data_IF_853242209204
#
_entry.id   IF_853242209204
#
_cell.length_a   1.000
_cell.length_b   1.000
_cell.length_c   1.000
_cell.angle_alpha   90.00
_cell.angle_beta   90.00
_cell.angle_gamma   90.00
#
_symmetry.space_group_name_H-M   'P 1'
#
loop_
_entity.id
_entity.type
_entity.pdbx_description
1 polymer ?
#
# COMPACT_ATOMS: atom_id res chain seq x y z
N UNK A 1 -68.68 -44.30 -28.50
CA UNK A 1 -67.71 -44.17 -29.53
C UNK A 1 -67.21 -42.69 -29.47
N UNK A 2 -66.51 -42.15 -29.50
CA UNK A 2 -65.64 -40.93 -29.82
C UNK A 2 -64.49 -40.46 -29.03
N UNK A 3 -62.96 -41.12 -29.05
CA UNK A 3 -62.10 -40.83 -28.49
C UNK A 3 -61.53 -39.53 -28.68
N UNK A 4 -61.20 -38.95 -27.58
CA UNK A 4 -60.64 -37.69 -26.89
C UNK A 4 -59.18 -38.05 -26.90
N UNK A 5 -58.24 -37.61 -27.98
CA UNK A 5 -56.92 -37.72 -27.69
C UNK A 5 -56.23 -35.99 -26.66
N UNK A 6 -56.10 -36.64 -25.42
CA UNK A 6 -55.21 -35.61 -24.93
C UNK A 6 -53.77 -35.47 -25.18
N UNK A 7 -53.62 -34.03 -26.22
CA UNK A 7 -52.26 -33.72 -26.53
C UNK A 7 -51.80 -33.03 -25.10
N UNK A 8 -50.60 -33.59 -24.44
CA UNK A 8 -49.45 -33.11 -24.00
C UNK A 8 -48.58 -32.14 -24.21
N UNK A 9 -48.23 -31.09 -23.83
CA UNK A 9 -47.46 -30.04 -24.37
C UNK A 9 -46.40 -29.76 -23.39
N UNK A 10 -45.79 -30.14 -23.61
CA UNK A 10 -44.46 -30.37 -23.12
C UNK A 10 -43.73 -28.95 -23.30
N UNK A 11 -43.95 -27.61 -21.88
CA UNK A 11 -43.54 -26.22 -22.12
C UNK A 11 -41.56 -26.80 -21.78
N UNK A 12 -40.82 -27.03 -22.67
CA UNK A 12 -39.12 -26.98 -22.52
C UNK A 12 -38.84 -25.39 -21.80
N UNK A 13 -38.82 -25.36 -20.60
CA UNK A 13 -38.01 -24.46 -20.15
C UNK A 13 -36.32 -23.96 -21.05
N UNK A 14 -36.43 -23.76 -21.90
CA UNK A 14 -35.18 -23.10 -22.27
C UNK A 14 -34.71 -22.19 -21.51
N UNK A 15 -33.62 -22.59 -20.90
CA UNK A 15 -33.12 -21.76 -19.88
C UNK A 15 -32.20 -20.57 -20.93
N UNK A 16 -32.40 -19.64 -21.21
CA UNK A 16 -31.58 -18.49 -21.23
C UNK A 16 -30.22 -18.33 -20.83
N UNK A 17 -29.53 -19.35 -20.95
CA UNK A 17 -27.71 -18.90 -21.29
C UNK A 17 -27.84 -17.69 -21.60
N UNK A 18 -27.45 -16.74 -20.63
CA UNK A 18 -26.86 -15.15 -21.18
C UNK A 18 -25.76 -15.44 -21.98
N UNK A 19 -25.71 -15.02 -23.08
CA UNK A 19 -24.68 -14.66 -23.96
C UNK A 19 -23.79 -13.97 -23.31
N UNK A 20 -22.68 -14.64 -22.24
CA UNK A 20 -21.45 -14.09 -21.86
C UNK A 20 -20.87 -13.80 -23.28
N UNK A 21 -20.57 -12.07 -23.66
CA UNK A 21 -19.91 -11.48 -24.75
C UNK A 21 -18.77 -12.48 -24.84
N UNK A 22 -17.96 -12.28 -25.99
CA UNK A 22 -16.79 -13.00 -26.38
C UNK A 22 -15.97 -11.79 -25.55
N UNK A 23 -15.06 -12.62 -24.96
CA UNK A 23 -13.97 -11.93 -24.12
C UNK A 23 -13.06 -10.77 -24.75
N UNK A 24 -13.18 -9.58 -24.38
CA UNK A 24 -12.65 -8.96 -25.10
C UNK A 24 -11.44 -7.48 -24.40
N UNK A 25 -10.17 -7.30 -24.49
CA UNK A 25 -9.22 -6.90 -24.02
C UNK A 25 -9.70 -5.76 -23.91
N UNK A 26 -10.33 -4.44 -24.73
CA UNK A 26 -11.22 -3.12 -24.47
C UNK A 26 -12.25 -2.97 -23.56
N UNK A 27 -12.78 -4.31 -23.47
CA UNK A 27 -14.13 -4.11 -22.46
C UNK A 27 -13.61 -4.36 -20.91
N UNK A 28 -12.05 -5.29 -20.76
CA UNK A 28 -11.55 -5.02 -19.62
C UNK A 28 -10.98 -4.05 -18.99
N UNK A 29 -10.36 -3.13 -20.10
CA UNK A 29 -9.86 -2.15 -19.84
C UNK A 29 -10.80 -0.87 -19.58
N UNK A 30 -12.24 -0.88 -20.22
CA UNK A 30 -12.94 0.21 -19.94
C UNK A 30 -13.98 -0.20 -18.34
N UNK A 31 -13.86 -1.48 -18.03
CA UNK A 31 -13.70 -2.13 -17.15
C UNK A 31 -13.11 -1.43 -15.93
N UNK A 32 -11.65 -1.50 -16.18
CA UNK A 32 -11.53 -1.40 -14.75
C UNK A 32 -10.73 -0.25 -14.94
N UNK A 33 -10.95 0.92 -16.06
CA UNK A 33 -11.08 2.44 -15.73
C UNK A 33 -12.87 3.22 -15.43
N UNK A 34 -13.90 2.16 -14.79
CA UNK A 34 -15.11 2.26 -14.08
C UNK A 34 -15.05 1.68 -12.73
N UNK A 35 -13.19 1.16 -12.28
CA UNK A 35 -13.36 0.49 -10.81
C UNK A 35 -14.46 -0.77 -11.23
N UNK A 36 -14.58 -1.44 -12.21
CA UNK A 36 -15.60 -2.70 -12.28
C UNK A 36 -14.74 -4.28 -11.98
N UNK A 37 -13.99 -4.56 -11.34
CA UNK A 37 -12.70 -5.47 -11.79
C UNK A 37 -13.44 -6.65 -11.50
N UNK A 38 -14.49 -6.67 -10.82
CA UNK A 38 -15.03 -8.08 -11.52
C UNK A 38 -15.17 -8.44 -13.15
N UNK A 39 -16.28 -7.45 -13.58
CA UNK A 39 -15.95 -7.20 -15.32
C UNK A 39 -14.53 -7.72 -15.47
N UNK A 40 -13.51 -6.80 -15.23
CA UNK A 40 -12.42 -6.93 -15.54
C UNK A 40 -11.52 -8.32 -15.81
N UNK A 41 -11.61 -8.64 -14.37
CA UNK A 41 -11.04 -10.23 -14.28
C UNK A 41 -11.45 -11.10 -14.96
N UNK A 42 -12.89 -11.46 -15.07
CA UNK A 42 -13.13 -12.42 -16.11
C UNK A 42 -12.93 -12.58 -17.58
N UNK A 43 -12.93 -10.98 -18.00
CA UNK A 43 -12.31 -11.18 -19.72
C UNK A 43 -10.76 -11.33 -19.57
N UNK A 44 -10.24 -10.91 -18.69
CA UNK A 44 -8.85 -10.87 -18.89
C UNK A 44 -8.66 -12.13 -18.30
N UNK A 45 -8.96 -13.06 -17.36
CA UNK A 45 -9.04 -14.53 -17.38
C UNK A 45 -9.52 -15.28 -18.57
N UNK A 46 -10.53 -15.30 -19.29
CA UNK A 46 -10.99 -15.74 -20.35
C UNK A 46 -9.83 -15.62 -21.30
N UNK A 47 -9.18 -14.33 -21.79
CA UNK A 47 -8.78 -13.95 -22.40
C UNK A 47 -7.27 -14.50 -22.42
N UNK A 48 -6.67 -14.72 -20.83
CA UNK A 48 -5.42 -15.09 -20.69
C UNK A 48 -5.48 -16.96 -20.79
N UNK A 49 -6.43 -17.20 -20.57
CA UNK A 49 -6.72 -18.67 -20.77
C UNK A 49 -6.38 -19.28 -22.08
N UNK A 50 -6.71 -18.00 -23.06
CA UNK A 50 -6.54 -18.82 -24.43
C UNK A 50 -4.89 -17.96 -25.11
N UNK A 51 -4.32 -17.53 -24.34
CA UNK A 51 -2.87 -17.26 -24.45
C UNK A 51 -2.40 -15.98 -24.66
N UNK A 52 -3.69 -15.04 -24.48
CA UNK A 52 -3.25 -13.91 -24.85
C UNK A 52 -2.41 -12.75 -23.70
N UNK A 53 -0.73 -12.81 -24.22
CA UNK A 53 -0.26 -12.45 -23.14
C UNK A 53 -0.50 -11.20 -22.40
N UNK A 54 -0.72 -9.78 -23.31
CA UNK A 54 -1.19 -8.81 -22.64
C UNK A 54 -2.80 -8.89 -21.83
N UNK A 55 -3.09 -10.10 -21.97
CA UNK A 55 -4.55 -10.51 -20.99
C UNK A 55 -4.05 -10.84 -19.60
N UNK A 56 -2.84 -11.80 -19.75
CA UNK A 56 -2.08 -12.12 -18.88
C UNK A 56 -1.29 -11.21 -17.90
N UNK A 57 -0.61 -10.00 -18.42
CA UNK A 57 -0.26 -8.63 -17.69
C UNK A 57 -1.69 -8.16 -16.98
N UNK A 58 -2.65 -7.94 -17.96
CA UNK A 58 -3.91 -7.37 -17.39
C UNK A 58 -4.58 -8.11 -16.08
N UNK A 59 -4.64 -9.33 -15.88
CA UNK A 59 -4.73 -10.30 -15.41
C UNK A 59 -4.06 -9.86 -13.45
N UNK A 60 -2.95 -10.07 -14.07
CA UNK A 60 -1.48 -10.11 -13.06
C UNK A 60 -1.60 -8.44 -12.43
N UNK A 61 -1.86 -7.50 -13.12
CA UNK A 61 -1.91 -6.37 -12.42
C UNK A 61 -3.05 -6.56 -11.32
N UNK A 62 -4.03 -7.19 -11.77
CA UNK A 62 -5.36 -6.87 -11.07
C UNK A 62 -5.31 -8.20 -9.74
N UNK A 63 -4.26 -9.12 -9.95
CA UNK A 63 -3.93 -9.85 -8.59
C UNK A 63 -3.06 -9.03 -7.93
N UNK A 64 -2.01 -8.22 -8.37
CA UNK A 64 -1.06 -7.51 -7.42
C UNK A 64 -1.98 -6.16 -7.06
N UNK A 65 -2.99 -5.85 -6.90
CA UNK A 65 -4.09 -4.85 -6.80
C UNK A 65 -4.62 -6.12 -5.27
N UNK A 66 -5.10 -7.19 -5.15
CA UNK A 66 -5.67 -7.26 -4.64
C UNK A 66 -5.18 -7.70 -2.92
N UNK A 67 -3.67 -7.19 -2.78
CA UNK A 67 -3.14 -7.35 -1.93
C UNK A 67 -3.05 -8.66 -0.57
N UNK A 68 -3.46 -9.49 -1.28
CA UNK A 68 -3.67 -11.31 -0.70
C UNK A 68 -2.61 -11.57 -1.00
N UNK A 69 -1.79 -12.25 -0.21
CA UNK A 69 -0.03 -13.35 -0.59
C UNK A 69 -0.28 -14.20 -1.31
N UNK A 70 -1.39 -14.90 -1.69
CA UNK A 70 -1.89 -16.31 -2.49
C UNK A 70 -1.72 -14.97 -3.86
N UNK A 71 -2.89 -13.97 -4.29
CA UNK A 71 -2.91 -13.36 -5.75
C UNK A 71 -1.35 -12.49 -5.57
N UNK A 72 -0.44 -12.56 -5.21
CA UNK A 72 0.39 -11.33 -5.29
C UNK A 72 2.00 -12.68 -6.01
N UNK A 73 1.12 -13.73 -5.08
CA UNK A 73 2.61 -14.80 -5.84
C UNK A 73 1.99 -15.32 -6.94
N UNK A 74 0.93 -15.57 -7.20
CA UNK A 74 0.09 -15.55 -8.60
C UNK A 74 0.28 -14.73 -9.65
N UNK A 75 0.56 -13.44 -9.37
CA UNK A 75 1.14 -12.26 -10.06
C UNK A 75 2.44 -12.38 -10.84
N UNK A 76 3.26 -12.56 -9.64
CA UNK A 76 4.37 -13.44 -10.16
C UNK A 76 5.03 -14.08 -10.62
N UNK A 77 3.86 -14.96 -10.63
CA UNK A 77 4.51 -16.38 -11.63
C UNK A 77 3.56 -16.19 -13.01
N UNK A 78 2.82 -15.10 -13.09
CA UNK A 78 2.27 -14.95 -14.40
C UNK A 78 3.27 -14.00 -15.14
N UNK A 79 3.85 -12.75 -14.26
CA UNK A 79 4.43 -11.99 -14.91
C UNK A 79 6.08 -12.47 -15.30
N UNK A 80 6.13 -13.74 -14.88
CA UNK A 80 7.53 -14.67 -14.94
C UNK A 80 6.96 -15.03 -16.19
N UNK A 81 5.90 -15.98 -16.54
CA UNK A 81 5.82 -16.65 -17.61
C UNK A 81 5.46 -15.66 -18.80
N UNK A 82 5.17 -14.42 -19.01
CA UNK A 82 4.65 -13.64 -20.12
C UNK A 82 5.79 -12.82 -20.21
N UNK A 83 6.99 -12.58 -19.01
CA UNK A 83 8.48 -11.87 -19.26
C UNK A 83 9.10 -12.07 -20.73
N UNK A 84 9.27 -13.38 -21.04
CA UNK A 84 9.94 -13.74 -22.40
C UNK A 84 9.25 -13.47 -23.57
N UNK A 85 8.37 -12.92 -23.75
CA UNK A 85 7.55 -12.73 -24.82
C UNK A 85 6.78 -11.28 -24.44
N UNK A 86 6.52 -10.38 -23.60
CA UNK A 86 6.29 -9.34 -23.45
C UNK A 86 7.32 -8.29 -22.46
N UNK A 87 7.89 -7.31 -22.91
CA UNK A 87 8.89 -5.82 -22.60
C UNK A 87 7.27 -5.43 -21.73
N UNK A 88 6.39 -5.39 -21.90
CA UNK A 88 5.63 -4.61 -20.91
C UNK A 88 5.55 -5.47 -19.81
N UNK A 89 5.69 -7.12 -19.65
CA UNK A 89 5.33 -8.09 -18.23
C UNK A 89 6.87 -8.14 -18.06
N UNK A 90 7.87 -8.06 -18.52
CA UNK A 90 9.31 -7.76 -17.96
C UNK A 90 9.39 -6.26 -17.11
N UNK A 91 9.12 -5.63 -17.46
CA UNK A 91 8.96 -4.37 -16.75
C UNK A 91 8.06 -4.30 -15.24
N UNK A 92 6.49 -4.84 -15.77
CA UNK A 92 6.08 -5.03 -14.38
C UNK A 92 6.69 -6.41 -13.53
N UNK A 93 7.24 -7.49 -13.99
CA UNK A 93 8.55 -7.97 -12.94
C UNK A 93 9.32 -7.45 -12.38
N UNK A 94 10.23 -6.97 -13.26
CA UNK A 94 11.31 -5.75 -12.68
C UNK A 94 10.93 -5.25 -11.62
N UNK A 95 9.68 -4.07 -12.07
CA UNK A 95 9.60 -3.31 -11.06
C UNK A 95 8.98 -4.36 -9.51
N UNK A 96 8.06 -5.06 -9.82
CA UNK A 96 7.85 -6.44 -8.57
C UNK A 96 9.05 -6.57 -7.66
N UNK A 97 10.17 -6.64 -8.26
CA UNK A 97 11.33 -7.64 -7.49
C UNK A 97 12.41 -6.49 -7.81
N UNK A 98 12.39 -5.34 -7.97
CA UNK A 98 13.09 -4.23 -7.83
C UNK A 98 12.34 -3.30 -6.36
N UNK A 99 10.99 -3.65 -6.06
CA UNK A 99 10.62 -3.00 -4.97
C UNK A 99 10.48 -3.93 -3.86
N UNK A 100 11.06 -5.13 -3.99
CA UNK A 100 10.68 -6.44 -3.31
C UNK A 100 11.69 -6.42 -1.67
N UNK A 101 11.09 -6.11 -0.66
CA UNK A 101 11.93 -6.03 0.62
C UNK A 101 12.53 -7.37 0.75
N UNK A 102 13.92 -7.35 1.51
CA UNK A 102 14.71 -8.74 1.28
C UNK A 102 14.76 -9.75 0.26
N UNK A 103 14.78 -9.19 -1.34
CA UNK A 103 15.23 -9.45 -2.38
C UNK A 103 16.45 -9.82 -2.13
N UNK A 104 16.52 -10.89 -2.79
CA UNK A 104 18.13 -11.55 -2.78
C UNK A 104 18.49 -11.07 -4.15
N UNK A 105 20.42 -11.54 -3.90
CA UNK A 105 21.10 -9.99 -4.58
C UNK A 105 20.89 -10.79 -6.30
N UNK A 106 20.13 -12.44 -6.07
CA UNK A 106 19.73 -12.44 -7.49
C UNK A 106 18.89 -12.12 -8.29
N UNK A 107 17.60 -11.64 -7.88
CA UNK A 107 16.42 -11.00 -7.70
C UNK A 107 16.63 -9.71 -8.34
N UNK A 108 16.91 -8.88 -7.26
CA UNK A 108 17.64 -7.37 -7.75
C UNK A 108 18.49 -7.73 -8.65
N UNK A 109 19.32 -8.57 -9.34
CA UNK A 109 20.27 -8.71 -10.97
C UNK A 109 19.04 -8.93 -11.82
N UNK A 110 18.54 -10.11 -11.40
CA UNK A 110 17.32 -10.06 -12.35
C UNK A 110 16.02 -9.23 -12.81
N UNK A 111 15.49 -8.49 -11.48
CA UNK A 111 15.02 -7.08 -12.01
C UNK A 111 15.43 -5.98 -12.65
N UNK A 112 17.14 -5.88 -12.35
CA UNK A 112 17.87 -4.84 -13.24
C UNK A 112 18.23 -5.59 -14.84
N UNK A 113 17.84 -6.82 -14.93
CA UNK A 113 18.02 -7.35 -16.51
C UNK A 113 16.46 -7.09 -17.38
N UNK A 114 15.40 -7.21 -16.22
CA UNK A 114 14.52 -7.35 -16.88
C UNK A 114 14.11 -5.61 -17.15
N UNK A 115 14.17 -4.83 -16.71
CA UNK A 115 13.97 -3.27 -16.76
C UNK A 115 14.56 -2.69 -17.51
N UNK A 116 15.99 -2.61 -18.01
CA UNK A 116 17.01 -2.33 -18.66
C UNK A 116 16.28 -2.86 -20.44
N UNK A 117 16.20 -4.52 -19.89
CA UNK A 117 16.14 -5.41 -21.48
C UNK A 117 14.49 -4.52 -21.90
N UNK A 118 13.40 -4.35 -20.88
CA UNK A 118 11.96 -3.72 -20.96
C UNK A 118 12.51 -1.90 -22.01
N UNK A 119 13.43 -1.56 -21.12
CA UNK A 119 13.71 0.02 -21.90
C UNK A 119 14.45 -0.33 -23.05
N UNK A 120 15.02 -1.00 -23.51
CA UNK A 120 15.61 -1.23 -24.45
C UNK A 120 14.32 -1.16 -25.71
N UNK A 121 13.73 -1.93 -25.17
CA UNK A 121 12.46 -2.48 -25.82
C UNK A 121 11.51 -1.31 -26.02
N UNK A 122 11.66 -0.17 -25.65
CA UNK A 122 10.76 1.21 -25.76
C UNK A 122 9.36 1.07 -24.64
N UNK A 123 9.65 0.33 -23.43
CA UNK A 123 9.06 0.58 -22.42
C UNK A 123 9.20 1.78 -21.24
N UNK A 124 7.81 2.25 -21.18
CA UNK A 124 8.42 3.72 -20.83
C UNK A 124 8.77 4.45 -19.54
N UNK A 125 7.96 3.19 -18.10
CA UNK A 125 8.20 3.14 -16.83
C UNK A 125 9.09 2.27 -16.16
N UNK A 126 10.41 2.17 -17.03
CA UNK A 126 11.89 1.72 -16.50
C UNK A 126 12.44 2.44 -15.69
N UNK A 127 12.61 3.41 -15.88
CA UNK A 127 13.68 4.44 -15.36
C UNK A 127 13.57 4.40 -13.49
N UNK A 128 12.25 5.25 -13.24
CA UNK A 128 12.02 5.20 -11.78
C UNK A 128 12.48 4.04 -11.05
N UNK A 129 11.40 2.33 -11.36
CA UNK A 129 11.90 1.25 -10.91
C UNK A 129 13.33 0.98 -10.65
N UNK A 130 14.57 1.15 -11.59
CA UNK A 130 15.75 0.83 -11.99
C UNK A 130 16.77 1.91 -10.94
N UNK A 131 15.92 3.30 -10.54
CA UNK A 131 16.19 3.92 -9.51
C UNK A 131 16.22 3.94 -8.26
N UNK A 132 14.77 3.39 -7.89
CA UNK A 132 14.61 2.73 -6.32
C UNK A 132 15.89 1.52 -6.54
N UNK A 133 15.90 0.51 -7.14
CA UNK A 133 16.78 -0.76 -7.18
C UNK A 133 18.29 -0.20 -6.80
N UNK A 134 18.38 0.92 -7.51
CA UNK A 134 19.89 0.63 -7.10
C UNK A 134 19.81 1.89 -6.10
N UNK A 135 19.42 2.52 -5.53
CA UNK A 135 19.24 2.94 -4.76
C UNK A 135 19.42 2.51 -3.02
N UNK A 136 18.36 1.68 -3.03
CA UNK A 136 18.45 0.73 -2.22
C UNK A 136 19.07 -0.09 -1.82
N UNK A 137 19.90 -0.64 -3.05
CA UNK A 137 20.99 -1.68 -2.90
C UNK A 137 21.86 -1.67 -3.58
N UNK A 138 22.62 -0.07 -3.13
CA UNK A 138 23.94 0.00 -3.63
C UNK A 138 24.86 -1.05 -3.58
N UNK A 139 24.90 -2.08 -2.32
CA UNK A 139 25.89 -3.43 -2.06
C UNK A 139 26.09 -3.77 -3.01
N UNK A 140 24.51 -3.65 -4.01
CA UNK A 140 24.62 -5.26 -5.13
C UNK A 140 24.91 -4.31 -6.08
N UNK A 141 25.01 -2.90 -6.39
CA UNK A 141 25.69 -2.47 -7.85
C UNK A 141 26.41 -1.42 -7.65
N UNK A 142 27.67 -1.67 -6.78
CA UNK A 142 28.48 -0.57 -6.44
C UNK A 142 29.23 -0.01 -7.43
N UNK A 143 29.22 -1.03 -9.09
CA UNK A 143 29.19 -0.26 -10.09
C UNK A 143 28.62 1.52 -10.74
N UNK A 144 27.31 1.38 -10.01
CA UNK A 144 26.33 2.45 -10.37
C UNK A 144 26.61 3.70 -9.70
N UNK A 145 27.21 4.80 -10.60
CA UNK A 145 26.97 6.47 -10.01
C UNK A 145 25.83 6.51 -10.92
N UNK A 146 24.81 6.78 -9.49
CA UNK A 146 23.34 7.54 -9.98
C UNK A 146 23.26 8.39 -10.61
N UNK A 147 24.32 9.37 -10.07
CA UNK A 147 24.55 10.82 -10.48
C UNK A 147 25.06 10.77 -12.12
N UNK A 148 25.65 9.78 -12.71
CA UNK A 148 26.47 9.61 -13.89
C UNK A 148 24.89 8.71 -15.02
N UNK A 149 24.52 8.10 -14.19
CA UNK A 149 22.88 7.24 -14.70
C UNK A 149 22.03 8.02 -14.90
N UNK A 150 21.60 9.10 -14.23
CA UNK A 150 20.87 10.10 -14.39
C UNK A 150 21.22 10.75 -15.50
N UNK A 151 22.56 11.73 -15.54
CA UNK A 151 22.96 12.05 -17.08
C UNK A 151 22.93 11.04 -17.95
N UNK A 152 23.36 10.14 -18.10
CA UNK A 152 23.16 9.11 -19.39
C UNK A 152 21.37 9.02 -20.02
N UNK A 153 20.31 8.67 -19.11
CA UNK A 153 19.14 8.65 -18.85
C UNK A 153 18.80 9.91 -19.67
N UNK A 154 19.41 11.12 -19.24
CA UNK A 154 18.90 12.81 -19.93
C UNK A 154 19.18 12.70 -21.31
N UNK A 155 20.17 12.18 -21.58
CA UNK A 155 21.27 12.25 -22.79
C UNK A 155 20.61 11.01 -23.70
N UNK A 156 19.90 10.21 -23.56
CA UNK A 156 19.24 9.42 -24.37
C UNK A 156 17.72 10.02 -24.75
N UNK A 157 17.12 10.89 -23.78
CA UNK A 157 15.52 11.36 -24.33
C UNK A 157 14.90 10.03 -23.13
N UNK A 158 15.28 9.54 -22.27
CA UNK A 158 14.69 8.67 -21.42
C UNK A 158 13.82 9.50 -20.54
N UNK A 159 12.44 9.35 -21.49
CA UNK A 159 11.15 9.74 -19.72
C UNK A 159 11.37 9.12 -18.12
N UNK A 160 11.02 10.18 -17.91
CA UNK A 160 11.19 10.09 -16.15
C UNK A 160 13.13 9.97 -15.95
N UNK A 161 13.50 10.56 -16.33
CA UNK A 161 14.99 10.90 -15.75
C UNK A 161 15.37 12.06 -15.08
N UNK A 162 14.18 12.97 -14.92
CA UNK A 162 14.47 14.05 -14.42
C UNK A 162 13.81 13.73 -13.31
N UNK A 163 12.68 12.95 -12.80
CA UNK A 163 12.00 12.20 -11.57
C UNK A 163 12.45 11.85 -11.16
N UNK A 164 13.85 10.20 -11.90
CA UNK A 164 14.70 10.41 -11.15
C UNK A 164 16.16 10.88 -10.31
N UNK A 165 16.29 12.02 -10.56
CA UNK A 165 17.00 13.02 -10.06
C UNK A 165 16.06 13.50 -8.78
N UNK A 166 14.79 13.75 -8.48
CA UNK A 166 14.10 14.02 -7.40
C UNK A 166 14.37 12.55 -6.29
N UNK A 167 13.86 11.50 -6.94
CA UNK A 167 13.85 10.19 -6.14
C UNK A 167 15.20 10.38 -5.57
N UNK A 168 16.62 10.73 -6.47
CA UNK A 168 17.94 10.47 -5.38
C UNK A 168 17.87 12.02 -4.28
N UNK A 169 17.47 12.72 -4.47
CA UNK A 169 17.46 13.61 -3.70
C UNK A 169 16.74 13.16 -2.15
N UNK A 170 15.66 12.68 -2.44
CA UNK A 170 14.77 11.75 -1.14
C UNK A 170 15.88 11.13 -0.79
N UNK A 171 16.22 9.96 -1.34
CA UNK A 171 17.49 9.37 -1.00
C UNK A 171 18.57 8.92 -0.38
N UNK A 172 19.18 10.32 -0.62
CA UNK A 172 20.11 10.87 -0.53
C UNK A 172 19.91 11.46 1.23
N UNK A 173 18.45 12.31 1.71
CA UNK A 173 18.26 13.15 2.66
C UNK A 173 18.17 14.61 1.86
N UNK A 174 18.31 14.88 0.74
CA UNK A 174 19.12 16.39 0.82
C UNK A 174 18.02 17.08 -0.09
N UNK A 175 16.53 16.75 -0.03
CA UNK A 175 15.49 16.67 -0.42
C UNK A 175 15.20 18.30 -0.29
N UNK A 176 15.48 18.59 0.67
CA UNK A 176 15.04 20.09 1.34
C UNK A 176 15.61 21.63 1.13
N UNK A 177 17.08 20.97 0.70
CA UNK A 177 18.48 21.61 0.00
C UNK A 177 18.22 21.50 -1.56
N UNK A 178 17.47 20.88 -2.15
CA UNK A 178 17.08 21.09 -3.95
C UNK A 178 15.57 21.44 -4.37
N UNK A 179 15.11 22.29 -2.99
CA UNK A 179 13.27 22.28 -3.34
C UNK A 179 13.35 23.48 -4.83
N UNK A 180 14.46 24.32 -5.07
CA UNK A 180 14.12 24.91 -6.36
C UNK A 180 14.60 24.30 -7.82
N UNK A 181 15.39 23.15 -7.08
CA UNK A 181 15.39 21.79 -8.75
C UNK A 181 14.30 21.04 -8.61
N UNK A 182 13.33 20.46 -7.60
CA UNK A 182 12.64 20.04 -7.71
C UNK A 182 11.44 20.73 -8.29
N UNK A 183 11.01 22.08 -8.03
CA UNK A 183 10.40 23.12 -8.51
C UNK A 183 10.40 22.96 -10.18
N UNK A 184 11.43 23.57 -10.21
CA UNK A 184 11.81 23.54 -11.66
C UNK A 184 11.75 21.99 -12.66
N UNK A 185 12.09 21.13 -12.14
CA UNK A 185 11.76 19.85 -12.54
C UNK A 185 10.49 19.29 -12.86
N UNK A 186 9.43 19.91 -11.73
CA UNK A 186 7.97 19.27 -11.84
C UNK A 186 7.01 20.12 -12.54
N UNK A 187 7.63 21.75 -12.35
CA UNK A 187 6.75 22.27 -13.44
C UNK A 187 6.91 22.51 -14.94
N UNK A 188 8.27 21.87 -15.19
CA UNK A 188 8.65 21.39 -16.80
C UNK A 188 8.13 20.31 -17.25
N UNK A 189 7.42 19.34 -16.05
CA UNK A 189 6.69 17.45 -16.43
C UNK A 189 5.85 17.85 -16.13
N UNK A 190 4.72 18.64 -15.35
CA UNK A 190 3.82 18.48 -15.14
C UNK A 190 2.45 17.77 -15.55
N UNK A 191 2.79 18.07 -16.76
CA UNK A 191 2.16 17.59 -18.25
C UNK A 191 2.04 16.13 -18.22
N UNK A 192 3.10 15.81 -18.54
CA UNK A 192 3.13 14.12 -18.61
C UNK A 192 3.37 13.30 -17.78
N UNK A 193 4.01 13.48 -16.09
CA UNK A 193 4.55 13.10 -15.15
C UNK A 193 3.64 13.74 -13.83
N UNK A 194 1.81 12.71 -13.65
CA UNK A 194 1.40 13.49 -12.81
C UNK A 194 1.66 12.82 -10.97
N UNK A 195 2.93 12.46 -10.92
CA UNK A 195 3.47 12.72 -9.84
C UNK A 195 4.19 13.61 -9.48
N UNK A 196 4.55 14.87 -10.46
CA UNK A 196 4.80 16.27 -9.72
C UNK A 196 3.77 17.30 -9.12
N UNK A 197 2.64 16.58 -9.55
CA UNK A 197 1.50 17.58 -8.59
C UNK A 197 1.83 17.14 -7.07
N UNK A 198 2.12 15.91 -6.34
CA UNK A 198 2.59 15.67 -5.16
C UNK A 198 3.75 16.16 -4.93
N UNK A 199 5.13 16.33 -5.37
CA UNK A 199 6.13 16.91 -5.90
C UNK A 199 5.78 18.67 -5.10
N UNK A 200 5.35 19.15 -6.29
CA UNK A 200 4.91 20.63 -6.22
C UNK A 200 4.28 21.23 -4.57
N UNK A 201 3.08 20.37 -4.48
CA UNK A 201 2.48 20.46 -3.14
C UNK A 201 3.20 20.22 -2.21
N UNK A 202 4.29 19.44 -1.75
CA UNK A 202 5.42 19.22 -1.04
C UNK A 202 6.27 20.86 -1.03
N UNK A 203 6.98 20.88 -2.20
CA UNK A 203 7.70 22.17 -2.16
C UNK A 203 6.64 23.08 -1.95
N UNK A 204 5.50 23.96 -2.33
CA UNK A 204 4.98 24.53 -2.20
C UNK A 204 4.72 25.00 -0.34
N UNK A 205 3.96 23.86 0.47
CA UNK A 205 3.78 24.04 1.52
C UNK A 205 5.15 24.09 2.26
N UNK A 206 6.29 23.03 1.83
CA UNK A 206 7.24 23.51 2.78
C UNK A 206 7.93 24.90 2.93
N UNK A 207 8.05 25.79 1.62
CA UNK A 207 7.84 26.63 1.52
C UNK A 207 7.34 28.08 1.74
N UNK A 208 5.44 27.91 2.86
CA UNK A 208 4.65 28.17 2.54
C UNK A 208 3.93 29.29 1.75
N UNK A 209 3.90 28.76 0.27
CA UNK A 209 3.75 29.48 -0.84
C UNK A 209 2.15 29.28 -1.15
N UNK A 210 0.84 29.89 -0.51
CA UNK A 210 -0.15 29.37 -0.44
C UNK A 210 -1.17 29.59 -1.83
N UNK A 211 -0.64 31.25 -2.75
CA UNK A 211 -1.09 31.46 -3.56
C UNK A 211 -0.47 30.52 -5.22
N UNK A 212 0.82 29.56 -4.52
CA UNK A 212 1.33 28.27 -5.92
C UNK A 212 0.44 27.41 -5.61
N UNK A 213 0.22 27.20 -4.59
CA UNK A 213 -0.56 25.74 -3.85
C UNK A 213 -1.57 25.61 -4.27
N UNK A 214 -2.40 27.42 -4.39
CA UNK A 214 -3.98 27.20 -4.66
C UNK A 214 -3.75 27.35 -6.24
N UNK A 215 -2.68 27.41 -7.00
CA UNK A 215 -2.94 27.65 -8.53
C UNK A 215 -2.51 26.26 -9.05
N UNK A 216 -1.92 25.92 -8.01
CA UNK A 216 -1.50 24.06 -8.07
C UNK A 216 -2.83 23.42 -7.88
N UNK A 217 -3.65 23.47 -7.49
CA UNK A 217 -4.98 22.68 -6.61
C UNK A 217 -5.45 23.24 -7.94
N UNK A 218 -5.88 24.30 -8.12
CA UNK A 218 -6.74 24.50 -9.61
C UNK A 218 -6.46 23.60 -10.71
N UNK A 219 -5.20 23.68 -11.11
CA UNK A 219 -4.22 22.62 -12.31
C UNK A 219 -4.94 21.32 -12.03
N UNK A 220 -4.61 20.94 -10.95
CA UNK A 220 -5.06 19.63 -10.61
C UNK A 220 -6.49 19.13 -10.64
N UNK A 221 -7.37 19.84 -10.24
CA UNK A 221 -8.75 19.63 -10.58
C UNK A 221 -9.29 19.67 -12.21
N UNK A 222 -8.89 20.45 -12.74
CA UNK A 222 -8.94 20.66 -14.32
C UNK A 222 -8.55 19.47 -14.88
N UNK A 223 -7.14 18.92 -14.49
CA UNK A 223 -6.45 17.61 -14.86
C UNK A 223 -7.63 16.49 -14.33
N UNK A 224 -7.63 16.32 -13.37
CA UNK A 224 -8.71 15.24 -13.13
C UNK A 224 -10.11 15.38 -13.82
N UNK A 225 -11.08 16.47 -13.79
CA UNK A 225 -11.92 16.74 -14.70
C UNK A 225 -11.85 16.45 -16.30
N UNK A 226 -10.57 16.48 -16.79
CA UNK A 226 -10.34 16.24 -18.00
C UNK A 226 -9.68 14.52 -18.37
N UNK A 227 -9.80 13.86 -17.03
CA UNK A 227 -9.34 12.30 -17.23
C UNK A 227 -8.04 12.20 -17.20
N UNK A 228 -7.02 13.35 -16.85
CA UNK A 228 -5.46 13.26 -17.11
C UNK A 228 -4.82 12.78 -16.36
N UNK A 229 -5.45 12.49 -14.44
CA UNK A 229 -4.96 12.11 -13.43
C UNK A 229 -6.09 11.55 -12.76
N UNK A 230 -6.06 10.41 -12.12
CA UNK A 230 -6.75 9.67 -11.45
C UNK A 230 -6.65 10.22 -9.87
N UNK A 231 -8.19 9.76 -9.28
CA UNK A 231 -8.43 10.59 -8.23
C UNK A 231 -7.58 10.24 -7.08
N UNK A 232 -6.57 9.41 -7.51
CA UNK A 232 -5.90 8.95 -5.85
C UNK A 232 -4.44 10.30 -6.14
N UNK A 233 -3.96 10.71 -7.43
CA UNK A 233 -3.63 12.06 -7.24
C UNK A 233 -4.04 13.02 -5.86
N UNK A 234 -4.96 13.21 -6.38
CA UNK A 234 -6.08 14.32 -5.44
C UNK A 234 -5.77 13.99 -3.89
N UNK A 235 -6.25 12.81 -3.53
CA UNK A 235 -6.19 11.89 -2.24
C UNK A 235 -4.47 12.50 -1.77
N UNK A 236 -3.52 11.94 -2.58
CA UNK A 236 -1.93 12.20 -2.13
C UNK A 236 -1.90 13.74 -2.03
N UNK A 237 -2.22 14.71 -2.52
CA UNK A 237 -2.22 16.23 -2.62
C UNK A 237 -2.84 16.38 -1.30
N UNK A 238 -3.77 16.20 -1.15
CA UNK A 238 -4.69 16.36 0.00
C UNK A 238 -4.02 16.12 1.18
N UNK A 239 -3.45 14.67 1.48
CA UNK A 239 -2.15 14.66 2.51
C UNK A 239 -1.13 15.35 2.55
N UNK A 240 -0.64 15.74 1.70
CA UNK A 240 0.28 16.63 1.64
C UNK A 240 0.13 18.10 2.26
N UNK A 241 -0.72 18.33 1.71
CA UNK A 241 -1.62 19.49 2.95
C UNK A 241 -1.72 19.87 3.99
N UNK A 242 -2.13 18.32 4.39
CA UNK A 242 -2.43 18.02 5.85
C UNK A 242 -1.30 17.43 6.97
N UNK A 243 -0.10 17.49 6.28
CA UNK A 243 0.98 16.79 6.73
C UNK A 243 1.88 18.22 7.83
N UNK A 244 1.51 18.41 9.21
CA UNK A 244 1.85 19.31 9.85
C UNK A 244 3.40 19.45 9.77
N UNK A 245 4.25 18.31 9.45
CA UNK A 245 5.94 17.87 9.29
C UNK A 245 6.19 19.29 7.86
N UNK A 246 5.44 18.89 7.33
CA UNK A 246 5.70 19.69 5.91
C UNK A 246 5.86 21.58 5.78
N UNK A 247 4.45 22.17 7.01
CA UNK A 247 4.40 22.89 6.96
C UNK A 247 2.75 23.27 7.60
N UNK A 248 2.25 24.66 8.18
CA UNK A 248 0.82 24.64 8.67
C UNK A 248 -0.38 23.83 7.44
N UNK A 249 -1.10 22.69 8.23
CA UNK A 249 -1.85 22.48 7.49
C UNK A 249 -3.41 23.41 6.67
N UNK A 250 -3.41 23.18 5.44
CA UNK A 250 -5.01 23.25 4.98
C UNK A 250 -6.17 22.21 4.64
N UNK A 251 -6.73 21.63 6.07
CA UNK A 251 -7.63 21.45 5.93
C UNK A 251 -8.68 21.56 5.02
N UNK A 252 -9.12 22.87 4.84
CA UNK A 252 -9.92 23.53 3.88
C UNK A 252 -9.79 22.85 2.52
N UNK A 253 -8.48 23.60 1.67
CA UNK A 253 -8.09 23.02 0.47
C UNK A 253 -8.37 21.57 -0.45
N UNK A 254 -7.37 20.93 1.50
CA UNK A 254 -7.89 19.87 1.09
C UNK A 254 -9.47 18.53 1.46
N UNK A 255 -10.09 19.36 2.01
CA UNK A 255 -11.74 18.98 2.00
C UNK A 255 -12.18 19.57 0.79
N UNK A 256 -12.06 20.12 0.08
CA UNK A 256 -12.22 20.52 -1.16
C UNK A 256 -11.52 19.90 -2.62
N UNK A 257 -10.58 19.07 -2.33
CA UNK A 257 -9.88 18.07 -2.62
C UNK A 257 -10.83 17.10 -3.18
N UNK A 258 -11.29 16.54 -2.37
CA UNK A 258 -11.46 15.00 -1.49
C UNK A 258 -13.33 15.09 -1.71
N UNK A 259 -14.15 15.89 -1.41
CA UNK A 259 -15.39 16.30 -1.67
C UNK A 259 -16.04 15.73 -3.05
N UNK A 260 -15.24 16.09 -3.96
CA UNK A 260 -15.95 15.80 -5.33
C UNK A 260 -15.75 14.41 -5.89
N UNK A 261 -14.13 13.77 -5.48
CA UNK A 261 -13.94 12.85 -5.58
C UNK A 261 -14.46 11.24 -4.72
N UNK A 262 -14.87 11.28 -3.63
CA UNK A 262 -15.54 10.79 -2.41
C UNK A 262 -16.68 10.19 -3.24
N UNK A 263 -18.00 10.39 -4.05
CA UNK A 263 -18.77 9.30 -4.72
C UNK A 263 -18.11 8.27 -5.23
N UNK A 264 -16.77 8.64 -6.08
CA UNK A 264 -16.40 7.62 -7.00
C UNK A 264 -15.23 7.18 -6.98
N UNK A 265 -14.36 7.40 -5.78
CA UNK A 265 -13.65 6.86 -5.13
C UNK A 265 -13.58 7.42 -3.47
N UNK A 266 -13.78 5.93 -3.10
CA UNK A 266 -14.54 5.45 -1.82
C UNK A 266 -13.41 5.86 -0.48
N UNK A 267 -12.14 6.13 -0.69
CA UNK A 267 -11.10 6.20 -0.17
C UNK A 267 -10.95 8.10 0.43
N UNK A 268 -11.51 8.00 -0.41
CA UNK A 268 -11.69 10.58 0.15
C UNK A 268 -12.64 10.12 1.34
N UNK A 269 -13.38 9.28 1.23
CA UNK A 269 -14.31 9.41 2.48
C UNK A 269 -13.33 8.90 3.79
N UNK A 270 -12.61 8.28 3.62
CA UNK A 270 -11.77 7.53 4.95
C UNK A 270 -10.78 8.90 5.57
N UNK A 271 -10.16 9.76 3.48
CA UNK A 271 -9.54 10.71 4.36
C UNK A 271 -9.87 12.10 4.65
N UNK A 272 -11.45 12.34 4.48
CA UNK A 272 -12.17 13.10 4.77
C UNK A 272 -12.50 12.90 6.57
N UNK A 273 -12.91 12.16 6.80
CA UNK A 273 -12.89 11.57 8.32
C UNK A 273 -11.47 11.57 9.33
N UNK A 274 -10.40 11.09 8.22
CA UNK A 274 -9.23 11.29 9.11
C UNK A 274 -9.01 12.81 9.24
N UNK A 275 -9.14 13.70 8.37
CA UNK A 275 -8.83 15.18 8.58
C UNK A 275 -9.61 15.83 10.24
N UNK A 276 -10.77 14.83 9.87
CA UNK A 276 -11.53 15.90 11.57
C UNK A 276 -11.23 14.90 12.60
N UNK A 277 -10.73 13.63 12.47
CA UNK A 277 -9.95 13.15 13.57
C UNK A 277 -8.66 13.55 13.95
N UNK A 278 -7.61 13.70 13.25
CA UNK A 278 -6.42 15.01 13.72
C UNK A 278 -6.52 15.85 13.88
N UNK A 279 -7.69 16.71 13.86
CA UNK A 279 -8.71 18.12 14.27
C UNK A 279 -9.88 18.02 15.24
N UNK A 280 -9.24 17.29 16.21
CA UNK A 280 -10.53 16.77 17.07
C UNK A 280 -11.38 18.24 17.97
N UNK A 281 -10.64 19.48 17.99
CA UNK A 281 -11.22 20.49 18.40
C UNK A 281 -12.17 21.29 17.52
N UNK A 282 -11.68 20.99 16.29
CA UNK A 282 -12.64 21.73 15.61
C UNK A 282 -13.65 20.64 14.75
N UNK A 283 -13.77 19.13 15.04
CA UNK A 283 -14.05 18.11 14.23
C UNK A 283 -16.06 18.23 14.57
N UNK A 284 -16.76 18.06 13.37
CA UNK A 284 -17.94 17.81 13.35
C UNK A 284 -17.97 15.90 13.74
N UNK A 285 -18.17 15.62 15.06
CA UNK A 285 -17.94 14.19 15.01
C UNK A 285 -19.24 13.33 14.12
N UNK A 286 -20.23 13.93 14.02
CA UNK A 286 -21.58 13.23 13.42
C UNK A 286 -21.08 13.22 11.86
N UNK A 287 -20.61 14.29 11.35
CA UNK A 287 -20.18 14.39 10.12
C UNK A 287 -19.24 13.22 9.95
N UNK A 288 -17.90 12.99 10.53
CA UNK A 288 -16.91 12.20 10.37
C UNK A 288 -17.47 10.84 10.45
N UNK A 289 -18.43 10.64 11.23
CA UNK A 289 -19.10 8.98 11.11
C UNK A 289 -19.88 8.69 10.16
N UNK A 290 -20.74 10.34 9.30
CA UNK A 290 -21.54 9.85 8.02
C UNK A 290 -20.26 9.47 7.33
N UNK A 291 -18.91 9.94 6.91
CA UNK A 291 -17.77 9.83 6.12
C UNK A 291 -17.27 8.30 6.11
N UNK A 292 -17.31 7.83 7.48
CA UNK A 292 -16.90 6.49 7.33
C UNK A 292 -17.93 5.56 7.23
N UNK A 293 -18.81 5.90 7.71
CA UNK A 293 -20.00 5.14 6.97
C UNK A 293 -20.31 4.97 5.40
N UNK A 294 -20.48 5.78 4.73
CA UNK A 294 -19.93 5.82 3.38
C UNK A 294 -18.96 5.36 2.68
N UNK A 295 -17.65 5.34 3.57
CA UNK A 295 -16.90 4.04 2.76
C UNK A 295 -16.39 3.39 3.49
N UNK A 296 -17.50 2.75 4.59
CA UNK A 296 -17.32 0.98 4.74
C UNK A 296 -18.68 0.37 4.35
N UNK A 297 -20.11 0.89 3.50
CA UNK A 297 -20.67 1.04 2.51
C UNK A 297 -19.94 0.50 1.26
N UNK A 298 -19.34 1.00 0.75
CA UNK A 298 -18.41 1.27 -0.11
C UNK A 298 -17.64 0.03 -0.29
N UNK A 299 -17.26 -0.58 0.75
CA UNK A 299 -16.44 -1.45 1.41
C UNK A 299 -15.43 -1.32 1.63
N UNK A 300 -14.35 -0.13 1.73
CA UNK A 300 -13.35 0.09 2.07
C UNK A 300 -12.79 -0.73 3.57
N UNK A 301 -11.97 -1.01 3.56
CA UNK A 301 -11.58 -1.50 4.51
C UNK A 301 -10.83 -0.46 5.86
N UNK A 302 -9.64 0.51 5.10
CA UNK A 302 -9.76 1.78 5.86
C UNK A 302 -10.81 2.17 6.60
N UNK A 303 -11.80 2.21 6.34
CA UNK A 303 -13.41 3.03 6.90
C UNK A 303 -13.34 2.00 8.26
N UNK A 304 -13.36 0.89 7.99
CA UNK A 304 -13.69 -0.60 9.42
C UNK A 304 -12.66 -0.23 10.58
N UNK A 305 -10.94 0.04 9.31
CA UNK A 305 -9.73 0.23 10.82
C UNK A 305 -10.15 1.33 11.55
N UNK A 306 -10.44 2.70 10.80
CA UNK A 306 -10.81 4.21 11.79
C UNK A 306 -11.60 3.95 12.46
N UNK A 307 -13.03 3.29 11.83
CA UNK A 307 -13.79 3.23 13.18
C UNK A 307 -13.47 2.38 14.16
N UNK A 308 -13.25 0.99 14.45
CA UNK A 308 -12.54 0.17 15.44
C UNK A 308 -11.54 1.05 15.55
N UNK A 309 -10.49 1.74 15.61
CA UNK A 309 -9.49 2.85 16.30
C UNK A 309 -10.41 3.93 16.83
N UNK A 310 -11.60 4.44 16.56
CA UNK A 310 -12.21 5.56 17.30
C UNK A 310 -13.00 4.78 18.28
N UNK A 311 -13.71 3.76 18.19
CA UNK A 311 -14.34 3.20 19.56
C UNK A 311 -12.88 2.44 20.34
N UNK A 312 -11.98 2.00 20.12
CA UNK A 312 -11.12 1.40 20.95
C UNK A 312 -10.13 2.86 21.27
N UNK A 313 -9.51 4.01 21.10
CA UNK A 313 -9.18 4.87 21.69
C UNK A 313 -10.59 5.54 22.88
N UNK A 314 -11.51 5.75 22.46
CA UNK A 314 -12.49 6.49 22.88
C UNK A 314 -12.57 8.08 23.54
N UNK A 315 -11.81 8.43 22.36
CA UNK A 315 -11.35 10.26 22.30
C UNK A 315 -12.43 11.06 21.73
N UNK A 316 -13.06 10.71 20.98
CA UNK A 316 -14.26 11.01 19.81
C UNK A 316 -15.74 10.47 20.62
N UNK A 317 -15.60 9.20 20.33
CA UNK A 317 -16.44 8.80 20.73
C UNK A 317 -16.45 8.03 21.85
N UNK A 318 -17.92 7.59 22.59
CA UNK A 318 -17.46 6.43 23.94
C UNK A 318 -16.86 5.26 23.58
N UNK A 319 -15.86 5.21 24.29
CA UNK A 319 -15.12 4.00 23.92
C UNK A 319 -16.02 2.50 24.36
N UNK A 320 -15.91 1.63 22.99
CA UNK A 320 -16.61 0.38 23.04
C UNK A 320 -15.57 -0.32 22.05
N UNK A 321 -15.36 -1.26 23.02
CA UNK A 321 -14.30 -2.45 22.97
C UNK A 321 -15.07 -3.70 22.10
N UNK A 322 -16.37 -3.70 22.06
CA UNK A 322 -17.20 -5.04 21.44
C UNK A 322 -17.36 -4.11 19.94
N UNK A 323 -17.90 -2.97 19.84
CA UNK A 323 -17.88 -2.46 18.36
C UNK A 323 -16.72 -2.06 17.63
N UNK A 324 -15.15 -1.76 18.20
CA UNK A 324 -14.10 -1.72 18.06
C UNK A 324 -13.53 -3.30 17.33
N UNK A 325 -13.98 -4.27 18.04
CA UNK A 325 -13.13 -5.40 17.74
C UNK A 325 -14.34 -5.84 16.37
N UNK A 326 -15.42 -5.74 16.33
CA UNK A 326 -16.46 -5.78 15.13
C UNK A 326 -15.71 -5.00 13.41
N UNK A 327 -15.60 -3.76 14.00
CA UNK A 327 -15.02 -3.13 12.96
C UNK A 327 -13.95 -3.91 12.52
N UNK A 328 -12.33 -4.31 13.32
CA UNK A 328 -10.61 -4.42 13.42
C UNK A 328 -10.87 -6.09 13.03
N UNK A 329 -11.72 -6.11 13.10
CA UNK A 329 -12.00 -8.13 12.65
C UNK A 329 -12.16 -7.77 11.13
N UNK A 330 -13.10 -6.98 10.81
CA UNK A 330 -13.61 -6.84 9.10
C UNK A 330 -12.12 -6.38 8.80
N UNK A 331 -11.55 -5.34 9.07
CA UNK A 331 -10.23 -4.41 8.78
C UNK A 331 -8.93 -5.73 8.94
N UNK A 332 -8.93 -6.16 9.22
CA UNK A 332 -7.68 -7.16 9.61
C UNK A 332 -7.31 -7.69 8.20
N UNK A 333 -8.22 -8.66 7.30
CA UNK A 333 -7.63 -9.20 6.40
C UNK A 333 -6.79 -8.32 5.75
N UNK A 334 -7.30 -6.84 5.01
CA UNK A 334 -6.68 -6.10 4.52
C UNK A 334 -5.79 -4.80 4.71
N UNK A 335 -5.82 -4.77 6.35
CA UNK A 335 -5.47 -3.61 7.09
C UNK A 335 -4.71 -4.49 8.50
N UNK A 336 -3.16 -4.01 8.07
CA UNK A 336 -2.58 -5.22 9.21
C UNK A 336 -2.53 -4.23 10.41
N UNK A 337 -2.72 -2.65 10.60
CA UNK A 337 -2.56 -2.09 12.13
C UNK A 337 -4.28 -2.62 12.70
N UNK A 338 -5.21 -3.52 12.30
CA UNK A 338 -6.16 -3.79 12.69
C UNK A 338 -5.72 -4.96 14.33
N UNK A 339 -5.23 -5.80 12.94
CA UNK A 339 -4.79 -6.72 14.03
C UNK A 339 -3.61 -6.29 15.51
N UNK A 340 -3.00 -5.07 15.69
CA UNK A 340 -2.43 -4.70 16.43
C UNK A 340 -3.30 -3.95 17.43
N UNK A 341 -4.60 -3.03 17.04
CA UNK A 341 -5.36 -3.07 18.08
C UNK A 341 -6.13 -4.30 18.76
N UNK A 342 -6.62 -5.23 17.89
CA UNK A 342 -6.86 -6.35 18.37
C UNK A 342 -6.48 -7.41 19.34
N UNK A 343 -5.11 -7.20 19.22
CA UNK A 343 -3.85 -7.78 20.15
C UNK A 343 -4.10 -7.17 21.14
N UNK A 344 -4.12 -5.48 21.24
CA UNK A 344 -4.08 -4.80 22.54
C UNK A 344 -5.56 -5.27 23.51
N UNK A 345 -6.52 -5.11 22.68
CA UNK A 345 -7.95 -5.49 23.04
C UNK A 345 -8.31 -6.62 24.22
N UNK A 346 -7.88 -7.54 22.93
CA UNK A 346 -7.68 -9.37 23.88
C UNK A 346 -6.49 -9.13 25.21
N UNK A 347 -5.23 -8.77 24.66
CA UNK A 347 -4.36 -8.17 25.71
C UNK A 347 -4.66 -7.91 27.13
N UNK A 348 -5.67 -6.29 27.01
CA UNK A 348 -5.91 -5.71 28.02
C UNK A 348 -7.17 -6.04 28.99
N UNK A 349 -8.00 -7.19 28.07
CA UNK A 349 -9.21 -7.92 28.52
C UNK A 349 -10.06 -7.11 28.48
N UNK A 350 -10.36 -6.01 27.79
CA UNK A 350 -11.40 -4.70 26.94
C UNK A 350 -12.81 -5.16 26.95
N UNK A 351 -12.64 -6.23 26.64
CA UNK A 351 -14.23 -7.68 26.04
C UNK A 351 -14.51 -8.29 27.63
N UNK A 352 -13.92 -7.78 29.20
CA UNK A 352 -14.20 -8.50 30.43
C UNK A 352 -13.27 -10.03 30.91
N UNK A 353 -12.57 -10.06 30.11
CA UNK A 353 -11.30 -10.77 29.80
C UNK A 353 -10.48 -11.19 29.08
N UNK A 354 -8.96 -11.17 29.76
CA UNK A 354 -7.62 -11.36 28.96
C UNK A 354 -7.46 -12.80 28.18
N UNK A 355 -7.54 -12.75 27.20
CA UNK A 355 -7.70 -13.59 25.86
C UNK A 355 -5.91 -13.48 25.24
N UNK A 356 -4.84 -14.32 25.99
CA UNK A 356 -3.77 -14.21 25.52
C UNK A 356 -3.17 -14.67 24.56
N UNK A 357 -3.74 -15.62 24.36
CA UNK A 357 -3.41 -16.81 22.25
C UNK A 357 -4.17 -15.79 21.50
N UNK A 358 -5.13 -15.00 21.83
CA UNK A 358 -5.77 -14.33 20.56
C UNK A 358 -4.83 -13.45 20.34
N UNK A 359 -4.77 -12.71 21.60
CA UNK A 359 -3.90 -11.25 21.48
C UNK A 359 -2.54 -11.42 21.14
N UNK A 360 -1.87 -13.02 20.97
CA UNK A 360 -0.41 -13.00 20.99
C UNK A 360 -0.35 -13.86 18.99
N UNK A 361 -1.13 -14.13 18.68
CA UNK A 361 -2.02 -14.50 17.29
C UNK A 361 -2.17 -12.91 16.72
N UNK A 362 -2.98 -12.06 16.93
CA UNK A 362 -3.12 -10.56 16.20
C UNK A 362 -1.43 -10.17 16.73
N UNK A 363 -0.85 -9.87 17.54
CA UNK A 363 -0.09 -9.15 17.76
C UNK A 363 1.32 -9.76 16.75
N UNK A 364 1.63 -10.91 16.36
CA UNK A 364 2.50 -11.80 15.65
C UNK A 364 2.12 -10.84 14.22
N UNK A 365 0.84 -11.41 13.80
CA UNK A 365 0.20 -10.84 12.42
C UNK A 365 0.76 -9.08 12.34
N UNK A 366 0.67 -8.72 13.56
CA UNK A 366 0.63 -7.11 13.20
C UNK A 366 2.55 -6.98 12.90
N UNK A 367 3.24 -7.75 13.82
CA UNK A 367 4.54 -7.38 13.93
C UNK A 367 5.39 -8.11 12.84
N UNK A 368 4.82 -8.42 11.70
CA UNK A 368 5.24 -9.23 10.95
C UNK A 368 5.04 -8.52 9.66
N UNK A 369 4.02 -7.46 10.02
CA UNK A 369 3.59 -6.86 8.88
C UNK A 369 4.01 -5.33 8.94
N UNK A 370 5.49 -5.35 10.00
CA UNK A 370 5.99 -4.36 10.05
C UNK A 370 5.67 -3.14 11.06
N UNK A 371 4.57 -3.61 12.31
CA UNK A 371 4.12 -2.82 13.19
C UNK A 371 4.93 -2.74 14.64
N UNK A 372 5.56 -1.57 14.22
CA UNK A 372 6.80 -1.15 15.48
C UNK A 372 5.88 -1.51 17.09
N UNK A 373 4.77 -0.84 16.97
CA UNK A 373 4.18 -1.49 18.43
C UNK A 373 3.57 -2.47 18.86
N UNK A 374 3.90 -3.44 17.81
CA UNK A 374 3.22 -5.16 17.95
C UNK A 374 4.47 -5.50 18.46
N UNK A 375 5.47 -5.50 17.71
CA UNK A 375 6.87 -5.87 17.99
C UNK A 375 7.10 -5.49 19.83
N UNK A 376 6.99 -4.33 20.23
CA UNK A 376 7.32 -4.02 21.48
C UNK A 376 5.96 -4.31 22.74
N UNK A 377 4.86 -4.66 21.99
CA UNK A 377 3.79 -5.29 22.78
C UNK A 377 3.96 -6.61 22.84
N UNK A 378 4.87 -7.38 22.12
CA UNK A 378 5.39 -9.15 22.20
C UNK A 378 6.52 -9.03 23.23
N UNK A 379 7.57 -8.19 23.11
CA UNK A 379 8.25 -8.08 23.86
C UNK A 379 8.16 -7.62 25.25
N UNK A 380 7.04 -6.73 25.66
CA UNK A 380 6.15 -6.80 27.10
C UNK A 380 6.04 -8.36 27.28
N UNK A 381 5.00 -8.75 26.57
CA UNK A 381 4.26 -9.76 27.02
C UNK A 381 4.85 -11.31 27.43
N UNK A 382 6.11 -11.20 26.85
CA UNK A 382 7.27 -12.57 26.62
C UNK A 382 7.96 -12.29 27.67
N UNK A 383 8.33 -10.58 28.25
CA UNK A 383 9.44 -10.27 29.20
C UNK A 383 8.71 -10.13 30.63
N UNK A 384 7.67 -10.11 30.27
CA UNK A 384 6.40 -10.19 31.74
C UNK A 384 5.79 -11.33 32.08
N UNK A 385 5.77 -12.23 31.17
CA UNK A 385 4.67 -13.38 31.62
C UNK A 385 3.48 -12.82 31.51
N UNK A 386 3.22 -12.07 30.64
CA UNK A 386 1.31 -11.71 30.75
C UNK A 386 0.54 -12.43 29.62
N UNK A 387 0.10 -13.75 30.34
CA UNK A 387 -0.95 -14.55 30.05
C UNK A 387 0.39 -15.25 29.24
N UNK A 388 1.64 -15.74 28.77
CA UNK A 388 1.86 -16.50 28.58
C UNK A 388 3.30 -16.21 29.63
N UNK A 389 4.26 -17.63 28.89
CA UNK A 389 4.97 -17.61 29.57
C UNK A 389 6.19 -17.26 29.50
N UNK A 390 7.19 -16.53 30.87
CA UNK A 390 8.10 -15.79 30.52
C UNK A 390 9.25 -16.23 29.27
N UNK A 391 9.63 -15.88 28.30
CA UNK A 391 10.46 -16.46 27.09
C UNK A 391 11.40 -15.24 27.12
N UNK A 392 12.30 -15.00 27.68
CA UNK A 392 13.64 -13.82 27.49
C UNK A 392 13.79 -14.10 26.10
N UNK A 393 14.10 -14.90 25.93
CA UNK A 393 14.44 -14.97 24.34
C UNK A 393 13.71 -14.25 22.65
N UNK A 394 12.39 -14.76 23.29
CA UNK A 394 11.86 -14.06 21.73
C UNK A 394 11.27 -12.44 22.98
N UNK A 395 11.23 -12.17 23.89
CA UNK A 395 11.54 -10.90 24.14
C UNK A 395 12.13 -10.03 23.95
N UNK A 396 13.93 -10.74 24.27
CA UNK A 396 14.71 -10.23 23.30
C UNK A 396 14.76 -10.01 21.89
N UNK A 397 14.27 -10.80 21.17
CA UNK A 397 14.06 -10.55 19.72
C UNK A 397 13.18 -9.59 18.94
N UNK A 398 11.64 -9.27 19.63
CA UNK A 398 10.66 -8.86 19.40
C UNK A 398 11.49 -7.19 19.87
N UNK A 399 12.41 -6.68 21.27
CA UNK A 399 12.62 -5.75 21.76
C UNK A 399 13.51 -4.98 20.73
N UNK A 400 14.24 -5.87 19.91
CA UNK A 400 15.32 -5.24 19.03
C UNK A 400 14.78 -5.50 17.44
N UNK A 401 13.53 -5.86 17.14
CA UNK A 401 13.01 -5.31 16.35
C UNK A 401 12.60 -4.52 16.25
N UNK A 402 11.72 -4.19 17.20
CA UNK A 402 10.97 -2.74 17.70
C UNK A 402 12.02 -1.29 17.84
N UNK A 403 13.28 -1.74 18.34
CA UNK A 403 14.38 -0.76 18.02
C UNK A 403 14.77 -0.78 16.68
N UNK A 404 14.85 -1.47 15.65
CA UNK A 404 15.14 -1.65 14.41
C UNK A 404 13.84 -0.03 13.92
N UNK A 405 12.76 -0.84 14.06
CA UNK A 405 11.18 0.28 13.69
C UNK A 405 11.69 1.45 14.42
N UNK A 406 12.82 2.30 14.85
CA UNK A 406 12.09 2.81 15.62
C UNK A 406 11.60 3.54 16.83
N UNK A 407 11.50 2.49 17.32
CA UNK A 407 10.33 2.65 18.84
C UNK A 407 10.77 3.26 19.87
N UNK A 408 10.63 4.54 20.25
CA UNK A 408 11.56 5.20 21.18
C UNK A 408 12.17 4.50 22.26
N UNK A 409 11.08 3.73 22.79
CA UNK A 409 11.37 3.05 24.44
C UNK A 409 11.46 1.49 24.06
N UNK A 410 11.74 1.25 23.38
CA UNK A 410 12.52 -0.10 22.58
C UNK A 410 14.10 -0.59 23.12
N UNK A 411 14.72 0.94 23.29
CA UNK A 411 16.06 0.32 23.64
C UNK A 411 16.59 0.48 24.81
N UNK A 412 15.76 0.61 25.57
CA UNK A 412 15.68 0.72 27.11
C UNK A 412 15.21 -1.33 27.57
N UNK A 413 14.00 -1.70 27.20
CA UNK A 413 13.68 -2.59 27.33
C UNK A 413 14.64 -3.79 26.92
N UNK A 414 15.41 -3.56 25.66
CA UNK A 414 16.26 -4.63 24.84
C UNK A 414 16.96 -4.91 25.55
N UNK A 415 17.86 -3.74 26.53
CA UNK A 415 18.54 -3.68 26.59
C UNK A 415 18.57 -4.37 28.67
N UNK A 416 17.32 -3.90 29.24
CA UNK A 416 17.07 -4.61 30.19
C UNK A 416 17.04 -6.43 30.39
N UNK A 417 16.34 -7.02 29.02
CA UNK A 417 16.34 -8.30 28.82
C UNK A 417 17.62 -9.41 27.96
N UNK A 418 18.32 -7.89 27.84
CA UNK A 418 19.47 -8.60 27.33
C UNK A 418 20.78 -9.16 28.27
N UNK A 419 20.55 -7.72 29.64
CA UNK A 419 21.09 -8.49 30.40
C UNK A 419 21.07 -9.84 31.39
N UNK A 420 19.86 -10.22 30.80
CA UNK A 420 19.13 -11.31 31.60
C UNK A 420 19.59 -12.01 31.46
N UNK A 421 19.90 -12.36 29.72
CA UNK A 421 20.34 -13.54 29.21
C UNK A 421 21.52 -14.57 29.39
N UNK A 422 21.39 -15.63 29.38
CA UNK A 422 23.10 -16.34 29.39
C UNK A 422 23.26 -16.58 28.04
N UNK A 423 24.69 -16.20 27.90
CA UNK A 423 25.55 -16.93 26.69
C UNK A 423 24.92 -17.76 25.60
N UNK A 424 24.38 -18.76 26.08
CA UNK A 424 23.70 -19.67 25.02
C UNK A 424 22.41 -19.04 25.22
N UNK A 425 21.26 -18.55 25.39
CA UNK A 425 20.36 -17.86 25.12
C UNK A 425 20.30 -16.82 24.12
N UNK A 426 21.42 -16.12 24.57
CA UNK A 426 21.99 -14.66 23.80
C UNK A 426 22.14 -15.23 22.05
N UNK A 427 22.98 -16.46 22.40
CA UNK A 427 23.23 -16.97 20.90
C UNK A 427 21.89 -17.58 20.07
N UNK A 428 21.01 -17.97 21.16
CA UNK A 428 19.53 -18.66 19.97
C UNK A 428 18.75 -17.62 19.78
N UNK A 429 18.96 -16.09 20.64
CA UNK A 429 18.25 -14.99 20.34
C UNK A 429 18.68 -14.53 18.97
N UNK A 430 20.13 -14.36 18.92
CA UNK A 430 20.46 -13.92 17.77
C UNK A 430 20.40 -14.29 16.51
N UNK A 431 20.25 -15.82 16.74
CA UNK A 431 19.89 -16.63 15.81
C UNK A 431 18.14 -16.69 15.22
N UNK A 432 17.36 -16.31 16.43
CA UNK A 432 16.21 -15.91 15.88
C UNK A 432 15.61 -15.55 15.63
N UNK A 433 16.27 -13.99 15.83
CA UNK A 433 16.62 -12.76 15.08
C UNK A 433 16.65 -12.62 13.97
N UNK A 434 17.32 -13.18 13.36
CA UNK A 434 17.97 -13.49 11.30
C UNK A 434 16.51 -14.09 10.90
N UNK A 435 16.16 -15.66 11.70
CA UNK A 435 15.32 -15.90 11.16
C UNK A 435 14.04 -15.37 11.24
N UNK A 436 13.47 -14.22 12.07
CA UNK A 436 12.67 -13.55 12.09
C UNK A 436 12.89 -12.47 11.37
N UNK A 437 13.82 -11.80 10.40
CA UNK A 437 13.96 -10.90 9.77
C UNK A 437 13.85 -11.59 8.30
N UNK A 438 14.37 -12.36 8.23
CA UNK A 438 13.89 -13.40 6.72
C UNK A 438 12.67 -13.87 6.49
N UNK A 439 11.43 -14.14 7.41
CA UNK A 439 10.44 -14.35 7.73
C UNK A 439 9.68 -12.65 6.94
N UNK A 440 10.04 -11.62 8.08
CA UNK A 440 9.45 -11.03 7.59
C UNK A 440 9.72 -10.13 6.46
N UNK A 441 11.73 -10.28 6.04
CA UNK A 441 11.39 -9.50 4.57
C UNK A 441 11.03 -10.35 3.59
N UNK A 442 10.59 -11.57 3.47
CA UNK A 442 9.26 -12.55 2.62
C UNK A 442 7.99 -11.68 2.43
N UNK A 443 7.13 -11.18 4.05
CA UNK A 443 6.13 -10.73 4.39
C UNK A 443 5.90 -9.28 3.63
N UNK A 444 6.49 -8.57 3.66
CA UNK A 444 6.74 -7.01 3.85
C UNK A 444 6.45 -6.54 2.23
N UNK A 445 7.26 -7.72 1.25
CA UNK A 445 7.09 -7.67 -0.07
C UNK A 445 5.78 -7.45 -0.51
N UNK A 446 5.25 -8.31 0.00
CA UNK A 446 3.55 -8.43 -0.16
C UNK A 446 2.48 -7.51 -0.36
N UNK A 447 3.31 -6.36 0.55
CA UNK A 447 2.37 -5.35 0.99
C UNK A 447 2.79 -3.98 0.07
N UNK A 448 4.00 -3.81 -0.18
CA UNK A 448 4.43 -2.51 -0.93
C UNK A 448 4.10 -2.29 -2.45
N UNK A 449 3.65 -3.32 -2.96
CA UNK A 449 2.67 -4.07 -4.40
C UNK A 449 1.46 -3.92 -4.49
N UNK A 450 0.91 -3.94 -3.31
CA UNK A 450 -0.68 -3.67 -3.13
C UNK A 450 -1.06 -2.36 -2.52
N UNK A 451 -0.08 -1.58 -2.01
CA UNK A 451 -0.94 -0.41 -1.73
C UNK A 451 -0.71 0.82 -2.32
N UNK A 452 -0.10 0.72 -3.41
CA UNK A 452 0.21 1.36 -4.71
C UNK A 452 0.74 2.94 -4.39
N UNK A 453 1.81 2.60 -3.02
CA UNK A 453 2.68 3.70 -2.50
C UNK A 453 3.57 4.07 -3.51
N UNK A 454 4.08 3.39 -4.45
CA UNK A 454 5.39 3.07 -5.09
C UNK A 454 5.01 3.52 -6.69
N UNK A 455 5.01 5.00 -6.71
CA UNK A 455 5.18 5.96 -7.68
C UNK A 455 4.10 5.14 -9.28
#
# INVERSE_FOLDING_TARGET
MTSSHAIWLLLGALSLAGCTGLPDQRLAQEAMARGDTGTALQNYQQLADLGYVDAQVGLADIQLQSGDPAQLRAAEATYRQAAANSPRAAARLGRLLASKPGSTEAEQREAETLLKDAMAAGERNTVLPLTVLYVQHPQTFPEVNMQQQISQWRADGQPQAEMAQVLLYRAQGTYDQHLDDIERICEANLAVEDACYVELATVYQKRGQPEKQKALIARLQAAYRSGQVPPQRLDAVARVMTDPTLGPPDMESAKALLEPIAPTYPEAWVSLARLMYEAPEAADVDQMLDYLERGRAAGSPRAELLLGKLYYEGKLVPQDAAKAEQHLLKAAPSEPSADYYLGQIYRRGFLGEVEPDKALDHLLRAARSGHANADYALAQMFSQGRGVQTDLVNAYVFSQLAVQAGRAEAPELAAQVGQQLSPIQRTDAQKKLQEEQQFRGAGTMLRAAADGEMY
#
